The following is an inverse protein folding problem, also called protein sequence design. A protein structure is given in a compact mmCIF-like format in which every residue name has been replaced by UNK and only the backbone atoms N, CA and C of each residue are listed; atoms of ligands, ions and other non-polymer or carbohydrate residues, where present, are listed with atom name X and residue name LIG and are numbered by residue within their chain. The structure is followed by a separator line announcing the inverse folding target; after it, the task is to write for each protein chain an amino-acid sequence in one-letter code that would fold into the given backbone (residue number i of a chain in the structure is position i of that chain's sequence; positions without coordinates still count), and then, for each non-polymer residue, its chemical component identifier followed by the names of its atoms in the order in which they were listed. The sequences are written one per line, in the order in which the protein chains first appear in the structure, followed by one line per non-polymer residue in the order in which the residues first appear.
data_IF_678199834017
#
_entry.id   IF_678199834017
#
_cell.length_a   1.000
_cell.length_b   1.000
_cell.length_c   1.000
_cell.angle_alpha   90.00
_cell.angle_beta   90.00
_cell.angle_gamma   90.00
#
_symmetry.space_group_name_H-M   'P 1'
#
loop_
_entity.id
_entity.type
_entity.pdbx_description
1 polymer ?
#
# COMPACT_ATOMS: atom_id res chain seq x y z
N UNK A 1 22.21 24.63 -5.82
CA UNK A 1 21.36 23.22 -6.08
C UNK A 1 21.55 21.75 -6.10
N UNK A 2 20.71 21.55 -5.00
CA UNK A 2 21.01 19.70 -4.46
C UNK A 2 20.29 18.71 -5.23
N UNK A 3 21.02 18.31 -6.15
CA UNK A 3 20.39 16.91 -6.86
C UNK A 3 20.33 16.06 -6.07
N UNK A 4 18.89 16.14 -5.54
CA UNK A 4 18.14 14.39 -5.14
C UNK A 4 19.07 13.62 -5.67
N UNK A 5 19.78 13.23 -4.92
CA UNK A 5 21.00 11.84 -6.12
C UNK A 5 20.33 10.96 -6.22
N UNK A 6 20.67 10.13 -7.38
CA UNK A 6 19.90 8.47 -7.84
C UNK A 6 19.33 8.17 -6.85
N UNK A 7 20.25 7.92 -6.00
CA UNK A 7 20.42 7.30 -4.51
C UNK A 7 18.99 7.29 -3.59
N UNK A 8 18.54 8.79 -3.21
CA UNK A 8 16.99 8.63 -2.94
C UNK A 8 16.03 8.24 -3.92
N UNK A 9 16.58 8.38 -4.79
CA UNK A 9 14.89 7.98 -5.71
C UNK A 9 15.18 6.23 -5.81
N UNK A 10 16.03 5.55 -6.25
CA UNK A 10 16.25 4.25 -5.80
C UNK A 10 15.57 4.09 -4.83
N UNK A 11 16.15 4.90 -3.37
CA UNK A 11 15.71 4.08 -2.51
C UNK A 11 13.96 4.16 -2.28
N UNK A 12 13.27 5.57 -2.10
CA UNK A 12 12.28 5.93 -2.44
C UNK A 12 11.26 5.19 -3.43
N UNK A 13 11.90 4.82 -4.32
CA UNK A 13 11.06 3.53 -4.98
C UNK A 13 11.20 2.40 -4.83
N UNK A 14 12.03 2.23 -4.10
CA UNK A 14 12.27 0.83 -3.29
C UNK A 14 11.42 1.03 -2.09
N UNK A 15 10.88 1.82 -1.12
CA UNK A 15 10.24 1.82 -0.28
C UNK A 15 8.54 1.92 -0.56
N UNK A 16 8.45 2.61 -1.86
CA UNK A 16 7.61 2.59 -2.22
C UNK A 16 6.54 0.92 -3.14
N UNK A 17 7.39 0.17 -4.17
CA UNK A 17 7.22 -1.26 -4.21
C UNK A 17 6.80 -1.79 -3.22
N UNK A 18 7.71 -1.75 -1.48
CA UNK A 18 7.73 -2.71 -0.72
C UNK A 18 6.30 -2.34 0.20
N UNK A 19 5.81 -1.02 0.11
CA UNK A 19 4.59 -0.74 0.80
C UNK A 19 3.23 -1.28 -0.37
N UNK A 20 3.36 -1.14 -1.19
CA UNK A 20 2.51 -1.36 -2.07
C UNK A 20 2.04 -3.39 -1.64
N UNK A 21 3.20 -3.87 -1.97
CA UNK A 21 3.53 -5.03 -1.90
C UNK A 21 3.24 -5.81 -0.73
N UNK A 22 3.11 -5.22 0.60
CA UNK A 22 2.84 -5.19 1.77
C UNK A 22 1.14 -4.89 1.78
N UNK A 23 1.03 -3.99 1.49
CA UNK A 23 -0.41 -3.42 1.81
C UNK A 23 -0.92 -5.09 0.65
N UNK A 24 -0.95 -4.96 -0.81
CA UNK A 24 -1.53 -6.09 -1.64
C UNK A 24 -1.87 -7.26 -0.91
N UNK A 25 -0.64 -7.63 -0.28
CA UNK A 25 -0.58 -9.07 0.43
C UNK A 25 -1.39 -9.81 1.46
N UNK A 26 -1.56 -8.43 2.50
CA UNK A 26 -1.99 -8.56 3.40
C UNK A 26 -3.93 -8.49 3.10
N UNK A 27 -4.34 -7.74 2.56
CA UNK A 27 -5.46 -7.54 1.37
C UNK A 27 -5.90 -8.92 1.13
N UNK A 28 -4.92 -8.97 0.11
CA UNK A 28 -5.26 -10.74 -0.45
C UNK A 28 -5.81 -11.57 0.53
N UNK A 29 -4.45 -12.40 1.83
CA UNK A 29 -4.40 -13.07 2.93
C UNK A 29 -5.99 -13.20 3.46
N UNK A 30 -6.83 -11.78 3.45
CA UNK A 30 -8.40 -11.64 4.15
C UNK A 30 -9.17 -12.04 3.17
N UNK A 31 -9.04 -11.36 1.96
CA UNK A 31 -10.02 -11.66 0.62
C UNK A 31 -9.85 -13.70 0.80
N UNK A 32 -8.80 -14.44 1.03
CA UNK A 32 -8.80 -15.28 0.60
C UNK A 32 -9.64 -16.17 1.92
N UNK A 33 -9.33 -16.03 3.28
CA UNK A 33 -10.03 -16.34 3.88
C UNK A 33 -11.37 -15.92 3.56
N UNK A 34 -11.67 -14.54 3.69
CA UNK A 34 -13.26 -14.24 3.26
C UNK A 34 -13.91 -15.17 1.60
N UNK A 35 -13.35 -15.88 1.10
CA UNK A 35 -13.45 -16.73 -0.20
C UNK A 35 -13.91 -15.92 -0.89
N UNK A 36 -13.60 -14.37 -1.24
CA UNK A 36 -14.11 -13.71 -1.59
C UNK A 36 -12.82 -13.90 -3.09
N UNK A 37 -13.23 -13.00 -4.32
CA UNK A 37 -12.34 -13.33 -5.29
C UNK A 37 -11.95 -11.87 -5.84
N UNK A 38 -12.55 -11.01 -5.20
CA UNK A 38 -12.18 -9.50 -5.55
C UNK A 38 -12.08 -8.73 -4.63
N UNK A 39 -10.57 -7.95 -4.05
CA UNK A 39 -10.45 -6.86 -3.35
C UNK A 39 -10.96 -5.39 -3.33
N UNK A 40 -12.08 -5.17 -2.73
CA UNK A 40 -12.31 -3.68 -2.46
C UNK A 40 -11.58 -2.80 -2.05
N UNK A 41 -11.72 -1.48 -2.70
CA UNK A 41 -10.69 -0.36 -2.20
C UNK A 41 -10.70 -0.12 -0.58
N UNK A 42 -12.07 -0.37 -0.11
CA UNK A 42 -12.58 -0.17 1.12
C UNK A 42 -11.73 -1.56 2.29
N UNK A 43 -11.30 -2.83 1.42
CA UNK A 43 -10.45 -3.37 2.34
C UNK A 43 -9.12 -2.78 2.53
N UNK A 44 -8.65 -2.38 1.70
CA UNK A 44 -7.40 -1.43 1.08
C UNK A 44 -7.41 -0.40 2.37
N UNK A 45 -8.44 -0.04 2.35
CA UNK A 45 -8.78 1.48 3.67
C UNK A 45 -8.48 0.69 4.94
N UNK A 46 -9.14 -0.60 5.06
CA UNK A 46 -9.76 -0.73 6.36
C UNK A 46 -8.24 -1.74 6.93
N UNK A 47 -7.13 -2.30 6.16
CA UNK A 47 -6.40 -2.90 6.58
C UNK A 47 -5.23 -1.24 6.92
N UNK A 48 -5.40 -1.30 5.88
CA UNK A 48 -4.08 0.20 6.36
C UNK A 48 -4.73 0.95 7.74
N UNK A 49 -5.81 1.23 7.96
CA UNK A 49 -6.43 1.65 9.28
C UNK A 49 -5.90 0.86 10.48
N UNK A 50 -5.84 -0.29 10.31
CA UNK A 50 -5.53 -1.13 11.51
C UNK A 50 -3.94 -0.99 11.38
N UNK A 51 -3.28 -0.90 10.37
CA UNK A 51 -1.90 -0.55 10.50
C UNK A 51 -1.44 0.50 11.40
N UNK A 52 -2.15 1.90 11.11
CA UNK A 52 -1.85 2.95 11.71
C UNK A 52 -1.87 4.00 10.87
N UNK A 53 -1.95 3.32 9.26
CA UNK A 53 -1.32 4.38 8.16
C UNK A 53 -2.76 5.32 7.29
N UNK A 54 -2.86 5.61 6.49
CA UNK A 54 -3.96 6.29 5.90
C UNK A 54 -3.65 6.70 4.27
N UNK A 55 -4.77 6.16 3.73
CA UNK A 55 -4.38 6.62 2.45
C UNK A 55 -5.04 7.81 2.25
N UNK A 56 -5.25 8.45 2.12
CA UNK A 56 -5.55 9.97 2.62
C UNK A 56 -5.50 10.51 0.66
N UNK A 57 -6.29 9.74 -0.11
CA UNK A 57 -5.49 9.89 -1.41
C UNK A 57 -7.08 9.38 -2.86
N UNK A 58 -8.10 8.86 -1.89
CA UNK A 58 -9.55 9.33 -3.27
C UNK A 58 -10.99 9.40 -2.57
N UNK A 59 -10.73 10.79 -2.09
CA UNK A 59 -12.37 11.04 -1.63
C UNK A 59 -12.26 12.49 -2.78
N UNK A 60 -13.29 12.02 -3.95
CA UNK A 60 -13.64 12.74 -4.42
C UNK A 60 -15.03 13.00 -4.64
#
# INVERSE_FOLDING_TARGET
MKCVSRLIYEETCGALEFFLKNAICDVVTNTEHAHCKTVIAIDIIYKLKLEGRTLYTFGG
#
